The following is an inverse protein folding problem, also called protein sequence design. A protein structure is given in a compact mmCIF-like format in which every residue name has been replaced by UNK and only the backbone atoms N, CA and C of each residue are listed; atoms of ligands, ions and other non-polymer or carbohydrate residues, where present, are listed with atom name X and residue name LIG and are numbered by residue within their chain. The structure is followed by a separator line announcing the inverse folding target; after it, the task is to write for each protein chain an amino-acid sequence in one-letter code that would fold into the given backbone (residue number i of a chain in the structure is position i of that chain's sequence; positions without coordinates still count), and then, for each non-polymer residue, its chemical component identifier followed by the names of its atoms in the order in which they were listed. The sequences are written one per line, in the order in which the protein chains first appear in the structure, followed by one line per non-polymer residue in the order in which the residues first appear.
data_IF_461355841150
#
_entry.id   IF_461355841150
#
_cell.length_a   1.000
_cell.length_b   1.000
_cell.length_c   1.000
_cell.angle_alpha   90.00
_cell.angle_beta   90.00
_cell.angle_gamma   90.00
#
_symmetry.space_group_name_H-M   'P 1'
#
loop_
_entity.id
_entity.type
_entity.pdbx_description
1 polymer ?
#
# COMPACT_ATOMS: atom_id res chain seq x y z
N UNK A 1 34.99 -21.43 16.39
CA UNK A 1 37.05 -20.96 16.21
C UNK A 1 37.20 -20.67 14.63
N UNK A 2 37.00 -22.16 13.78
CA UNK A 2 37.41 -21.95 12.90
C UNK A 2 36.68 -21.29 12.09
N UNK A 3 35.66 -21.59 11.66
CA UNK A 3 34.24 -20.47 10.85
C UNK A 3 34.22 -19.45 10.98
N UNK A 4 34.72 -18.74 12.07
CA UNK A 4 34.37 -17.22 12.44
C UNK A 4 35.71 -16.19 11.73
N UNK A 5 37.00 -16.65 11.50
CA UNK A 5 37.71 -15.80 11.61
C UNK A 5 38.27 -15.22 12.85
N UNK A 6 38.36 -15.50 13.93
CA UNK A 6 38.30 -15.10 14.95
C UNK A 6 40.16 -15.94 15.44
N UNK A 7 40.69 -14.77 15.89
CA UNK A 7 41.77 -15.42 16.50
C UNK A 7 41.61 -15.34 18.09
N UNK A 8 42.28 -16.56 18.96
CA UNK A 8 41.98 -16.94 20.85
C UNK A 8 41.84 -15.71 21.35
N UNK A 9 42.70 -14.87 21.49
CA UNK A 9 42.53 -13.79 21.87
C UNK A 9 41.74 -12.93 21.75
N UNK A 10 41.00 -12.72 20.53
CA UNK A 10 40.05 -11.90 20.16
C UNK A 10 38.76 -12.82 20.70
N UNK A 11 38.73 -13.87 20.32
CA UNK A 11 37.83 -14.90 21.58
C UNK A 11 37.15 -14.73 22.73
N UNK A 12 38.65 -14.79 23.27
CA UNK A 12 38.97 -14.53 25.14
C UNK A 12 37.99 -13.26 25.35
N UNK A 13 38.80 -12.26 24.65
CA UNK A 13 38.15 -10.79 24.75
C UNK A 13 36.72 -10.53 24.25
N UNK A 14 35.93 -11.23 23.35
CA UNK A 14 34.40 -11.41 23.38
C UNK A 14 33.63 -12.01 24.19
N UNK A 15 34.45 -13.22 24.65
CA UNK A 15 33.81 -13.84 25.90
C UNK A 15 33.67 -13.42 27.04
N UNK A 16 35.17 -12.68 27.64
CA UNK A 16 35.21 -11.33 28.45
C UNK A 16 34.12 -10.68 28.85
N UNK A 17 34.20 -9.71 27.74
CA UNK A 17 33.14 -8.58 27.71
C UNK A 17 31.51 -9.13 27.67
N UNK A 18 30.87 -10.10 27.30
CA UNK A 18 29.87 -10.52 27.35
C UNK A 18 29.77 -11.51 28.98
N UNK A 19 30.71 -11.79 29.65
CA UNK A 19 30.47 -11.97 30.50
C UNK A 19 30.13 -10.83 31.61
N UNK A 20 30.75 -9.92 31.35
CA UNK A 20 31.09 -8.43 32.31
C UNK A 20 30.14 -7.53 32.05
N UNK A 21 29.16 -7.75 30.68
CA UNK A 21 28.00 -6.94 30.56
C UNK A 21 26.93 -8.28 31.25
N UNK A 22 26.99 -9.62 30.75
CA UNK A 22 25.99 -10.09 31.64
C UNK A 22 25.53 -9.98 33.20
N UNK A 23 27.11 -9.66 33.66
CA UNK A 23 27.03 -9.34 35.62
C UNK A 23 26.16 -8.14 35.43
N UNK A 24 27.00 -7.00 34.65
CA UNK A 24 26.10 -5.28 34.55
C UNK A 24 24.67 -5.65 34.90
N UNK A 25 24.45 -6.53 33.84
CA UNK A 25 22.76 -6.60 33.57
C UNK A 25 22.14 -7.23 34.89
N UNK A 26 22.97 -8.12 34.83
CA UNK A 26 22.29 -8.85 36.77
C UNK A 26 22.52 -7.96 37.76
N UNK A 27 23.33 -6.76 37.88
CA UNK A 27 23.75 -6.46 38.78
C UNK A 27 22.58 -4.81 38.79
N UNK A 28 21.62 -4.42 37.93
CA UNK A 28 21.34 -3.63 37.33
C UNK A 28 19.64 -3.53 37.58
N UNK A 29 19.39 -4.93 37.14
CA UNK A 29 18.16 -5.96 37.49
C UNK A 29 18.19 -7.14 38.40
N UNK A 30 19.27 -6.85 39.11
CA UNK A 30 18.90 -8.04 40.10
C UNK A 30 18.30 -8.24 41.42
N UNK A 31 17.96 -9.20 41.44
CA UNK A 31 16.38 -9.33 43.01
C UNK A 31 15.26 -8.99 42.13
N UNK A 32 14.80 -8.77 41.35
CA UNK A 32 13.98 -8.16 40.72
C UNK A 32 12.71 -9.02 40.93
N UNK A 33 11.48 -8.65 42.26
CA UNK A 33 10.16 -9.49 42.00
C UNK A 33 9.17 -8.47 41.66
N UNK A 34 8.14 -9.32 40.18
CA UNK A 34 7.24 -8.31 40.54
C UNK A 34 6.33 -8.17 41.63
N UNK A 35 5.29 -7.44 42.01
CA UNK A 35 4.26 -6.90 43.08
C UNK A 35 3.22 -7.65 42.96
N UNK A 36 2.36 -8.68 43.20
CA UNK A 36 1.11 -8.98 42.67
C UNK A 36 0.38 -8.02 41.74
N UNK A 37 0.07 -7.01 42.27
CA UNK A 37 -0.40 -5.92 41.58
C UNK A 37 -0.03 -5.32 39.86
N UNK A 38 1.20 -6.10 39.26
CA UNK A 38 1.66 -6.17 38.42
C UNK A 38 1.14 -7.33 37.66
N UNK A 39 1.49 -7.99 38.29
CA UNK A 39 1.00 -9.35 37.93
C UNK A 39 -0.42 -9.79 37.19
N UNK A 40 -1.00 -9.00 38.09
CA UNK A 40 -2.49 -8.81 38.04
C UNK A 40 -2.84 -7.61 36.64
N UNK A 41 -2.09 -7.11 37.05
CA UNK A 41 -2.19 -6.09 35.51
C UNK A 41 -1.75 -6.74 34.17
N UNK A 42 -0.85 -7.37 34.25
CA UNK A 42 -0.60 -8.03 33.00
C UNK A 42 -0.98 -9.11 32.54
N UNK A 43 -1.91 -10.02 33.82
CA UNK A 43 -2.68 -11.05 33.53
C UNK A 43 -4.23 -10.56 32.93
N UNK A 44 -5.00 -9.41 33.52
CA UNK A 44 -5.62 -8.56 32.81
C UNK A 44 -5.92 -7.90 31.54
N UNK A 45 -4.70 -7.32 30.95
CA UNK A 45 -4.35 -6.73 30.24
C UNK A 45 -4.63 -8.04 28.93
N UNK A 46 -3.69 -9.21 28.70
CA UNK A 46 -3.68 -10.38 28.31
C UNK A 46 -5.28 -11.10 28.00
N UNK A 47 -5.99 -11.80 29.58
CA UNK A 47 -7.00 -12.30 29.59
C UNK A 47 -8.38 -11.38 29.98
N UNK A 48 -8.76 -10.28 29.46
CA UNK A 48 -9.76 -9.35 29.16
C UNK A 48 -10.34 -10.06 28.40
N UNK A 49 -11.80 -9.98 28.31
CA UNK A 49 -12.86 -10.29 27.26
C UNK A 49 -13.49 -9.23 27.06
N UNK A 50 -14.14 -9.10 25.44
CA UNK A 50 -14.88 -7.82 25.38
C UNK A 50 -15.73 -8.83 24.54
N UNK A 51 -17.08 -8.83 24.85
CA UNK A 51 -18.30 -9.13 24.06
C UNK A 51 -18.86 -7.62 23.46
N UNK A 52 -19.18 -8.15 21.86
CA UNK A 52 -19.45 -6.95 21.19
C UNK A 52 -21.02 -7.27 19.98
N UNK A 53 -22.08 -6.24 19.92
CA UNK A 53 -22.14 -6.44 19.10
C UNK A 53 -22.42 -5.90 17.78
N UNK A 54 -22.31 -6.58 16.62
CA UNK A 54 -21.43 -6.04 15.41
C UNK A 54 -22.49 -5.85 14.01
N UNK A 55 -22.27 -4.78 13.18
CA UNK A 55 -23.33 -5.16 12.05
C UNK A 55 -22.43 -5.10 10.43
N UNK A 56 -22.03 -5.65 10.21
CA UNK A 56 -21.59 -5.81 8.37
C UNK A 56 -22.05 -4.62 7.83
N UNK A 57 -21.17 -3.85 7.60
CA UNK A 57 -21.66 -2.49 6.98
C UNK A 57 -21.41 -2.27 5.31
N UNK A 58 -20.78 -3.85 4.87
CA UNK A 58 -20.71 -4.05 3.07
C UNK A 58 -22.22 -4.40 3.10
N UNK A 59 -23.29 -4.71 4.12
CA UNK A 59 -24.50 -4.92 3.15
C UNK A 59 -25.78 -3.94 3.35
N UNK A 60 -24.62 -2.45 3.63
CA UNK A 60 -25.66 -1.43 3.99
C UNK A 60 -25.51 -0.26 2.93
N UNK A 61 -23.86 -0.60 2.25
CA UNK A 61 -23.67 0.33 1.26
C UNK A 61 -24.74 0.37 0.06
N UNK A 62 -24.76 1.52 -0.85
CA UNK A 62 -25.48 1.03 -1.71
C UNK A 62 -24.73 0.52 -2.72
N UNK A 63 -25.00 -0.51 -3.82
CA UNK A 63 -24.34 -1.11 -4.51
C UNK A 63 -24.29 -0.49 -5.94
N UNK A 64 -23.13 -0.93 -6.93
CA UNK A 64 -22.72 -0.09 -7.53
C UNK A 64 -24.01 0.30 -8.81
N UNK A 65 -25.03 -0.72 -8.69
CA UNK A 65 -26.18 -0.67 -9.97
C UNK A 65 -27.71 0.46 -9.42
N UNK A 66 -27.40 0.45 -8.43
CA UNK A 66 -28.23 1.48 -7.59
C UNK A 66 -27.83 3.05 -7.69
N UNK A 67 -26.85 3.22 -8.28
CA UNK A 67 -26.34 4.69 -8.61
C UNK A 67 -27.31 4.97 -10.08
N UNK A 68 -28.40 6.13 -10.15
CA UNK A 68 -28.73 7.12 -11.14
C UNK A 68 -27.99 7.22 -11.44
N UNK A 69 -28.24 7.47 -13.56
CA UNK A 69 -27.69 8.30 -14.16
C UNK A 69 -27.38 9.54 -13.86
N UNK A 70 -28.49 10.32 -13.27
CA UNK A 70 -28.30 11.76 -12.60
C UNK A 70 -27.47 12.04 -11.06
N UNK A 71 -26.69 10.97 -10.99
CA UNK A 71 -25.75 10.60 -9.59
C UNK A 71 -24.68 10.50 -10.53
N UNK A 72 -24.33 9.88 -11.55
CA UNK A 72 -23.08 9.45 -11.88
C UNK A 72 -22.88 10.55 -13.33
N UNK A 73 -23.93 11.45 -13.48
CA UNK A 73 -23.34 12.16 -14.17
C UNK A 73 -23.00 13.61 -13.62
N UNK A 74 -22.89 13.46 -12.28
CA UNK A 74 -22.96 14.52 -11.56
C UNK A 74 -21.34 14.16 -10.76
N UNK A 75 -21.11 13.29 -10.24
CA UNK A 75 -20.16 12.98 -10.73
C UNK A 75 -19.14 13.08 -11.08
N UNK A 76 -19.18 12.63 -12.85
CA UNK A 76 -18.56 13.28 -13.67
C UNK A 76 -18.20 14.48 -14.33
N UNK A 77 -19.23 15.10 -13.52
CA UNK A 77 -18.99 16.98 -14.06
C UNK A 77 -18.25 17.42 -12.81
N UNK A 78 -18.23 16.60 -11.44
CA UNK A 78 -17.28 17.02 -10.38
C UNK A 78 -15.85 16.67 -10.84
N UNK A 79 -15.57 15.49 -10.66
CA UNK A 79 -14.42 14.68 -11.10
C UNK A 79 -14.04 14.98 -12.84
N UNK A 80 -14.68 16.04 -13.80
CA UNK A 80 -14.58 16.23 -14.80
C UNK A 80 -12.71 16.13 -15.23
N UNK A 81 -11.83 16.94 -14.93
CA UNK A 81 -10.52 16.86 -14.51
C UNK A 81 -9.65 15.91 -14.65
N UNK A 82 -10.25 15.16 -13.93
CA UNK A 82 -9.16 13.84 -13.18
C UNK A 82 -10.02 12.69 -14.09
N UNK A 83 -10.92 12.59 -14.97
CA UNK A 83 -11.72 11.68 -15.69
C UNK A 83 -11.01 11.69 -16.98
N UNK A 84 -10.56 12.89 -17.20
CA UNK A 84 -10.16 12.68 -18.58
C UNK A 84 -8.71 11.90 -19.37
N UNK A 85 -9.14 11.00 -20.48
CA UNK A 85 -8.03 10.50 -20.52
C UNK A 85 -7.14 11.44 -21.84
N UNK A 86 -5.52 10.59 -21.71
CA UNK A 86 -4.81 10.98 -22.56
C UNK A 86 -5.42 10.50 -24.36
N UNK A 87 -5.23 10.93 -25.04
CA UNK A 87 -5.51 10.63 -26.72
C UNK A 87 -3.98 11.13 -27.46
N UNK A 88 -4.28 10.57 -27.92
CA UNK A 88 -3.25 10.92 -29.35
C UNK A 88 -3.63 10.72 -30.69
N UNK A 89 -3.27 11.59 -31.30
CA UNK A 89 -3.47 11.35 -32.79
C UNK A 89 -1.99 11.38 -33.58
N UNK A 90 -1.40 10.34 -34.12
CA UNK A 90 -0.12 10.47 -34.68
C UNK A 90 0.18 9.36 -36.47
N UNK A 91 0.91 10.21 -37.19
CA UNK A 91 1.45 8.90 -38.27
C UNK A 91 2.65 8.26 -38.25
N UNK A 92 2.61 7.50 -38.48
CA UNK A 92 3.76 6.18 -38.60
C UNK A 92 3.80 5.46 -40.10
N UNK A 93 5.08 4.98 -40.02
CA UNK A 93 5.67 4.47 -41.00
C UNK A 93 6.38 2.99 -40.63
N UNK A 94 6.03 1.81 -40.74
CA UNK A 94 6.43 0.89 -40.38
C UNK A 94 8.24 0.35 -41.35
N UNK A 95 9.06 0.28 -40.85
CA UNK A 95 10.21 0.40 -41.94
C UNK A 95 10.54 -0.91 -41.56
N UNK A 96 10.92 -1.92 -42.84
CA UNK A 96 11.47 -3.41 -42.91
C UNK A 96 12.83 -3.45 -43.65
N UNK A 97 13.34 -4.27 -43.38
CA UNK A 97 14.66 -4.41 -44.75
C UNK A 97 13.99 -4.43 -46.36
N UNK A 98 13.16 -4.67 -46.00
CA UNK A 98 12.89 -4.61 -47.69
C UNK A 98 12.37 -3.54 -48.37
N UNK A 99 11.59 -2.66 -47.74
CA UNK A 99 11.08 -1.19 -47.86
C UNK A 99 12.44 -0.30 -47.65
N UNK A 100 13.40 -0.72 -47.35
CA UNK A 100 14.90 0.28 -47.30
C UNK A 100 15.83 -0.24 -48.18
N UNK A 101 15.68 -1.54 -48.41
CA UNK A 101 17.54 -2.43 -49.49
C UNK A 101 16.73 -3.28 -50.29
N UNK A 102 15.43 -3.59 -50.33
CA UNK A 102 14.99 -4.64 -51.17
C UNK A 102 15.00 -6.25 -50.89
N UNK A 103 15.65 -6.58 -49.93
CA UNK A 103 15.75 -7.74 -49.13
C UNK A 103 15.36 -7.74 -47.72
N UNK A 104 14.90 -8.87 -47.92
CA UNK A 104 14.28 -9.62 -46.50
C UNK A 104 15.38 -9.56 -45.35
N UNK A 105 16.41 -9.79 -45.46
CA UNK A 105 17.36 -9.71 -44.31
C UNK A 105 18.24 -8.23 -44.17
N UNK A 106 18.19 -8.37 -42.35
CA UNK A 106 18.70 -7.38 -41.58
C UNK A 106 20.34 -7.81 -41.71
N UNK A 107 21.15 -6.36 -42.79
CA UNK A 107 22.35 -6.58 -42.81
C UNK A 107 23.10 -4.95 -41.83
N UNK A 108 24.36 -5.13 -42.64
CA UNK A 108 24.81 -3.78 -42.28
C UNK A 108 24.27 -2.98 -43.22
N UNK A 109 23.85 -2.96 -44.11
CA UNK A 109 23.46 -1.84 -45.04
C UNK A 109 21.98 -0.91 -44.61
N UNK A 110 21.49 -2.09 -44.23
CA UNK A 110 19.56 -1.76 -43.85
C UNK A 110 19.81 -0.59 -42.26
N UNK A 111 21.09 -1.15 -41.59
CA UNK A 111 21.42 -0.33 -40.43
C UNK A 111 22.30 0.91 -40.68
N UNK A 112 23.03 0.81 -41.61
CA UNK A 112 23.66 2.30 -42.28
C UNK A 112 22.39 3.25 -42.81
N UNK A 113 21.41 2.83 -43.18
CA UNK A 113 20.29 3.29 -43.58
C UNK A 113 19.57 3.83 -42.49
N UNK A 114 19.46 3.08 -41.05
CA UNK A 114 18.54 3.43 -40.50
C UNK A 114 19.33 4.40 -39.47
N UNK A 115 20.51 4.32 -39.35
CA UNK A 115 21.60 5.18 -38.78
C UNK A 115 21.72 6.57 -39.57
N UNK A 116 21.27 6.90 -40.87
CA UNK A 116 21.38 7.87 -41.63
C UNK A 116 19.73 8.44 -41.38
N UNK A 117 18.75 7.44 -41.00
CA UNK A 117 17.35 8.28 -40.74
C UNK A 117 17.90 8.78 -39.60
N UNK A 118 17.99 8.09 -38.71
CA UNK A 118 18.14 8.59 -36.94
C UNK A 118 19.29 9.79 -37.18
N UNK A 119 20.05 10.46 -37.90
CA UNK A 119 20.81 11.57 -38.33
C UNK A 119 20.29 12.79 -38.78
N UNK A 120 18.86 12.30 -39.92
CA UNK A 120 18.59 13.29 -40.26
C UNK A 120 17.32 13.79 -39.31
N UNK A 121 16.76 12.69 -38.17
CA UNK A 121 15.83 13.53 -37.46
C UNK A 121 16.45 14.09 -36.85
N UNK A 122 17.75 13.70 -36.20
CA UNK A 122 18.39 14.47 -34.98
C UNK A 122 18.89 15.95 -35.64
N UNK A 123 18.83 16.38 -37.37
CA UNK A 123 19.55 17.21 -38.05
C UNK A 123 17.68 17.73 -38.31
N UNK A 124 16.31 17.61 -37.42
CA UNK A 124 15.33 18.39 -37.69
C UNK A 124 14.61 18.27 -38.85
N UNK A 125 14.97 17.01 -39.68
CA UNK A 125 14.10 16.35 -41.21
C UNK A 125 12.65 16.42 -40.54
N UNK A 126 11.31 16.74 -41.21
CA UNK A 126 10.24 16.35 -41.11
C UNK A 126 10.06 14.91 -41.82
N UNK A 127 8.65 14.15 -41.35
CA UNK A 127 8.44 13.29 -41.66
C UNK A 127 8.16 12.52 -43.06
N UNK A 128 7.64 14.05 -43.60
CA UNK A 128 7.22 14.13 -44.82
C UNK A 128 8.64 13.68 -45.98
N UNK A 129 9.51 14.83 -45.82
CA UNK A 129 11.07 14.83 -45.91
C UNK A 129 11.65 13.02 -46.15
N UNK A 130 11.87 12.37 -45.02
CA UNK A 130 12.03 10.91 -44.76
C UNK A 130 11.25 9.84 -45.64
N UNK A 131 9.91 10.47 -45.67
CA UNK A 131 8.51 9.40 -46.25
C UNK A 131 9.11 9.36 -47.44
N UNK A 132 8.84 10.41 -48.10
CA UNK A 132 9.49 10.87 -49.60
C UNK A 132 10.87 10.55 -50.21
N UNK A 133 11.99 10.60 -49.24
CA UNK A 133 13.38 9.92 -49.48
C UNK A 133 13.57 8.47 -49.74
N UNK A 134 13.23 7.98 -48.77
CA UNK A 134 13.14 6.30 -48.97
C UNK A 134 11.28 6.13 -49.17
N UNK A 135 10.76 6.55 -49.92
CA UNK A 135 9.68 6.43 -50.48
C UNK A 135 9.09 5.07 -49.65
N UNK A 136 8.57 5.55 -48.03
CA UNK A 136 8.14 4.99 -47.40
C UNK A 136 6.42 5.06 -47.30
N UNK A 137 5.58 4.21 -46.91
CA UNK A 137 4.10 4.42 -46.84
C UNK A 137 3.51 4.53 -45.04
N UNK A 138 3.04 5.84 -45.59
CA UNK A 138 2.45 5.95 -43.70
C UNK A 138 1.09 6.06 -43.57
N UNK A 139 0.53 5.45 -42.49
CA UNK A 139 -0.70 5.27 -42.01
C UNK A 139 -0.70 6.38 -41.01
N UNK A 140 -2.11 7.18 -40.69
CA UNK A 140 -2.87 7.61 -39.51
C UNK A 140 -3.48 7.12 -38.64
N UNK A 141 -3.39 6.99 -37.37
CA UNK A 141 -3.84 6.50 -36.22
C UNK A 141 -4.72 8.28 -35.79
N UNK A 142 -5.73 8.38 -35.52
CA UNK A 142 -6.71 9.05 -35.04
C UNK A 142 -6.96 8.95 -33.50
N UNK A 143 -7.06 10.06 -32.83
CA UNK A 143 -7.78 9.89 -31.62
C UNK A 143 -7.57 8.64 -30.80
N UNK A 144 -6.14 8.38 -30.81
CA UNK A 144 -5.95 6.63 -30.58
C UNK A 144 -6.02 6.85 -28.94
N UNK A 145 -6.30 5.99 -27.90
CA UNK A 145 -6.27 5.45 -26.54
C UNK A 145 -5.82 4.23 -26.31
N UNK A 146 -5.17 3.81 -25.47
CA UNK A 146 -4.96 2.35 -25.08
C UNK A 146 -6.07 1.75 -24.19
N UNK A 147 -7.56 2.56 -23.74
CA UNK A 147 -8.32 1.77 -23.48
C UNK A 147 -9.34 1.27 -24.37
N UNK A 148 -9.27 2.08 -25.59
CA UNK A 148 -10.33 1.64 -27.20
C UNK A 148 -9.30 0.21 -27.87
N UNK A 149 -9.81 -1.02 -27.28
CA UNK A 149 -9.55 -2.21 -28.36
C UNK A 149 -8.67 -3.08 -28.23
N UNK A 150 -8.48 -4.53 -28.10
CA UNK A 150 -8.27 -5.48 -28.24
C UNK A 150 -7.48 -5.81 -29.17
N UNK A 151 -6.65 -4.83 -30.14
CA UNK A 151 -5.71 -5.67 -30.99
C UNK A 151 -5.12 -4.40 -31.42
N UNK A 152 -4.68 -3.56 -30.63
CA UNK A 152 -3.22 -2.56 -30.69
C UNK A 152 -1.98 -3.60 -30.96
N UNK A 153 -1.12 -3.65 -31.97
CA UNK A 153 0.23 -4.39 -31.89
C UNK A 153 1.24 -3.32 -30.67
N UNK A 154 2.41 -4.02 -30.03
CA UNK A 154 2.83 -3.25 -28.80
C UNK A 154 3.50 -2.19 -28.78
N UNK A 155 3.93 -1.91 -30.19
CA UNK A 155 4.48 -0.82 -30.17
C UNK A 155 3.47 0.64 -30.22
N UNK A 156 2.14 0.48 -30.43
CA UNK A 156 1.28 1.52 -29.89
C UNK A 156 0.94 1.87 -28.81
N UNK A 157 1.35 1.26 -28.09
CA UNK A 157 1.51 1.26 -26.29
C UNK A 157 2.95 2.32 -26.31
N UNK A 158 3.77 1.86 -26.58
CA UNK A 158 5.06 2.53 -26.25
C UNK A 158 5.06 3.73 -27.46
N UNK A 159 4.34 4.22 -28.41
CA UNK A 159 4.03 5.56 -28.65
C UNK A 159 3.40 6.42 -27.92
N UNK A 160 2.13 5.68 -27.63
CA UNK A 160 1.13 6.64 -25.99
C UNK A 160 2.16 6.83 -25.17
N UNK A 161 3.05 6.06 -24.49
CA UNK A 161 3.71 6.33 -23.51
C UNK A 161 4.80 7.07 -23.47
N UNK A 162 5.69 7.69 -24.41
CA UNK A 162 6.56 8.16 -25.04
C UNK A 162 5.64 9.51 -25.99
N UNK A 163 4.65 9.42 -26.32
CA UNK A 163 4.07 10.59 -26.91
C UNK A 163 4.44 12.12 -26.52
N UNK A 164 5.07 12.64 -27.69
CA UNK A 164 5.68 13.93 -26.99
C UNK A 164 5.13 14.83 -28.29
N UNK A 165 4.35 16.19 -28.32
CA UNK A 165 3.79 16.74 -29.60
C UNK A 165 5.08 17.30 -30.89
N UNK A 166 4.70 17.28 -31.79
CA UNK A 166 5.57 17.28 -32.61
C UNK A 166 7.24 17.23 -33.12
N UNK A 167 7.44 15.86 -32.70
CA UNK A 167 8.53 14.74 -32.31
C UNK A 167 8.18 13.79 -33.33
N UNK A 168 9.40 13.75 -34.24
CA UNK A 168 9.70 12.66 -34.85
C UNK A 168 10.75 11.75 -34.06
N UNK A 169 10.00 10.46 -34.05
CA UNK A 169 10.83 9.38 -33.54
C UNK A 169 10.84 8.36 -34.36
N UNK A 170 12.31 7.48 -34.39
CA UNK A 170 12.27 6.21 -34.36
C UNK A 170 12.33 5.12 -33.12
N UNK A 171 11.56 4.20 -33.34
CA UNK A 171 11.05 2.86 -32.65
C UNK A 171 11.57 1.71 -32.81
N UNK A 172 12.59 0.97 -31.90
CA UNK A 172 13.50 -0.09 -32.56
C UNK A 172 12.37 -1.16 -31.79
N UNK A 173 11.20 -2.09 -32.82
CA UNK A 173 10.94 -3.26 -32.63
C UNK A 173 11.63 -4.28 -33.15
N UNK A 174 11.78 -5.87 -32.75
CA UNK A 174 12.68 -6.30 -32.59
C UNK A 174 13.04 -6.71 -34.45
N UNK A 175 11.94 -6.91 -34.85
CA UNK A 175 11.65 -7.26 -36.47
C UNK A 175 11.41 -5.92 -38.25
N UNK A 176 11.81 -5.42 -36.94
CA UNK A 176 11.16 -3.80 -37.89
C UNK A 176 11.25 -2.45 -37.03
N UNK A 177 11.41 -0.97 -37.05
CA UNK A 177 11.46 0.06 -37.24
C UNK A 177 10.14 0.61 -37.39
N UNK A 178 9.56 1.39 -36.10
CA UNK A 178 8.47 2.22 -36.75
C UNK A 178 9.05 4.17 -36.51
N UNK A 179 9.45 4.67 -37.42
CA UNK A 179 9.33 5.73 -37.29
C UNK A 179 7.58 6.81 -37.44
N UNK A 180 7.58 7.75 -36.90
CA UNK A 180 6.30 8.50 -36.21
C UNK A 180 6.27 9.48 -35.94
N UNK A 181 5.11 10.43 -35.95
CA UNK A 181 5.38 11.37 -35.52
C UNK A 181 4.18 11.93 -34.65
N UNK A 182 3.22 12.51 -33.57
CA UNK A 182 2.87 12.62 -32.90
C UNK A 182 2.00 13.57 -33.22
N UNK A 183 1.26 14.13 -34.22
CA UNK A 183 0.09 15.54 -34.85
C UNK A 183 -0.74 16.08 -33.56
N UNK A 184 -1.23 15.39 -32.44
CA UNK A 184 -1.82 16.15 -31.67
C UNK A 184 -2.16 14.82 -30.38
N UNK A 185 -1.97 16.04 -29.02
CA UNK A 185 -2.60 15.68 -27.58
C UNK A 185 -3.42 16.20 -27.30
N UNK A 186 -4.40 15.20 -26.81
CA UNK A 186 -5.40 16.18 -26.17
C UNK A 186 -5.88 15.19 -24.86
N UNK A 187 -6.25 15.84 -24.10
CA UNK A 187 -7.38 15.36 -22.82
C UNK A 187 -8.72 15.53 -22.68
N UNK A 188 -9.40 14.20 -23.12
CA UNK A 188 -10.61 14.39 -23.36
C UNK A 188 -11.26 13.36 -22.22
N UNK A 189 -12.82 14.34 -21.87
CA UNK A 189 -13.65 12.84 -20.73
C UNK A 189 -13.83 11.78 -21.97
N UNK A 190 -13.98 10.47 -21.92
CA UNK A 190 -14.04 9.36 -22.26
C UNK A 190 -15.78 9.32 -23.08
N UNK A 191 -16.04 8.85 -23.69
CA UNK A 191 -17.64 9.28 -24.21
C UNK A 191 -18.23 8.15 -23.00
N UNK A 192 -19.33 8.76 -22.60
CA UNK A 192 -20.53 8.36 -21.28
C UNK A 192 -20.86 7.07 -22.11
N UNK A 193 -21.56 7.24 -23.37
CA UNK A 193 -22.31 5.83 -23.54
C UNK A 193 -20.63 4.67 -23.65
N UNK A 194 -20.04 4.39 -23.33
CA UNK A 194 -18.75 3.34 -23.05
C UNK A 194 -19.43 3.14 -21.97
N UNK A 195 -19.41 1.39 -22.23
CA UNK A 195 -20.26 0.92 -21.09
C UNK A 195 -18.37 0.53 -20.03
N UNK A 196 -17.55 0.58 -20.41
CA UNK A 196 -15.55 0.47 -19.33
C UNK A 196 -15.93 1.58 -18.84
N UNK A 197 -16.03 2.85 -19.44
CA UNK A 197 -16.01 4.54 -18.36
C UNK A 197 -16.72 4.39 -17.46
N UNK A 198 -18.36 3.23 -17.94
CA UNK A 198 -19.48 3.85 -17.05
C UNK A 198 -19.16 2.85 -15.53
N UNK A 199 -18.61 1.68 -16.11
CA UNK A 199 -18.51 0.49 -14.99
C UNK A 199 -17.16 1.12 -13.95
N UNK A 200 -16.18 1.88 -14.55
CA UNK A 200 -15.20 2.70 -14.15
C UNK A 200 -15.62 3.62 -13.02
N UNK A 201 -16.76 4.72 -13.35
CA UNK A 201 -17.27 5.76 -12.85
C UNK A 201 -17.93 5.63 -11.74
N UNK A 202 -19.15 4.18 -12.25
CA UNK A 202 -19.34 3.33 -11.18
C UNK A 202 -18.68 3.01 -9.98
N UNK A 203 -17.35 2.07 -10.08
CA UNK A 203 -16.83 1.57 -9.31
C UNK A 203 -15.87 3.24 -8.23
N UNK A 204 -15.48 3.87 -9.08
CA UNK A 204 -14.66 5.40 -8.43
C UNK A 204 -16.13 5.92 -7.33
N UNK A 205 -17.60 6.54 -7.77
CA UNK A 205 -18.29 6.95 -7.26
C UNK A 205 -19.26 5.85 -5.92
N UNK A 206 -18.59 4.76 -6.07
CA UNK A 206 -18.82 3.61 -5.31
C UNK A 206 -18.35 3.56 -3.84
N UNK A 207 -17.13 3.87 -4.52
CA UNK A 207 -16.07 4.27 -2.93
C UNK A 207 -15.86 5.44 -2.62
N UNK A 208 -16.54 6.75 -3.69
CA UNK A 208 -16.59 8.00 -2.90
C UNK A 208 -17.70 7.54 -1.75
N UNK A 209 -18.82 7.28 -2.10
CA UNK A 209 -19.99 6.87 -1.29
C UNK A 209 -19.65 6.11 -0.46
N UNK A 210 -19.40 5.24 -0.26
CA UNK A 210 -18.80 4.28 1.22
C UNK A 210 -18.05 5.41 1.78
N UNK A 211 -16.64 5.87 1.42
CA UNK A 211 -15.93 6.60 2.28
C UNK A 211 -16.69 7.87 2.86
N UNK A 212 -17.83 8.55 1.98
CA UNK A 212 -18.81 9.45 3.05
C UNK A 212 -19.80 8.96 3.70
N UNK A 213 -20.07 8.00 3.79
CA UNK A 213 -20.75 6.86 4.65
C UNK A 213 -20.01 6.84 6.34
N UNK A 214 -18.81 6.43 5.88
CA UNK A 214 -17.74 5.78 6.81
C UNK A 214 -17.38 7.32 7.97
N UNK A 215 -16.81 8.22 6.93
CA UNK A 215 -16.50 9.43 7.46
C UNK A 215 -17.76 9.80 8.95
N UNK A 216 -19.22 10.03 7.76
CA UNK A 216 -20.47 10.37 8.98
C UNK A 216 -20.34 9.46 10.06
N UNK A 217 -20.83 8.55 9.92
CA UNK A 217 -20.69 7.35 10.69
C UNK A 217 -19.52 7.86 12.11
N UNK A 218 -18.30 7.95 11.78
CA UNK A 218 -17.34 8.07 12.46
C UNK A 218 -17.17 9.39 13.37
N UNK A 219 -17.69 10.44 12.15
CA UNK A 219 -17.86 11.97 12.99
C UNK A 219 -18.84 12.16 13.87
N UNK A 220 -20.13 11.56 13.52
CA UNK A 220 -21.46 10.60 14.78
C UNK A 220 -21.16 10.50 15.90
N UNK A 221 -20.17 9.51 15.63
CA UNK A 221 -19.67 8.93 17.03
C UNK A 221 -18.65 9.43 18.00
N UNK A 222 -17.65 10.05 16.73
CA UNK A 222 -16.68 11.02 17.99
C UNK A 222 -16.95 12.14 18.62
N UNK A 223 -18.48 12.59 18.23
CA UNK A 223 -19.35 13.76 18.64
C UNK A 223 -20.43 13.24 19.64
N UNK A 224 -19.98 11.73 19.88
CA UNK A 224 -20.97 11.12 20.87
C UNK A 224 -23.14 11.54 20.55
N UNK A 225 -23.22 11.21 19.53
CA UNK A 225 -24.38 11.65 19.05
C UNK A 225 -24.88 10.54 18.14
N UNK A 226 -24.50 9.36 18.08
CA UNK A 226 -24.67 7.95 17.87
C UNK A 226 -24.56 7.52 18.88
N UNK A 227 -26.13 6.74 18.72
CA UNK A 227 -26.36 6.07 20.20
C UNK A 227 -27.55 4.92 19.40
N UNK A 228 -28.30 3.97 20.36
CA UNK A 228 -28.57 2.76 20.34
C UNK A 228 -29.74 2.66 19.04
N UNK A 229 -30.61 3.78 19.15
CA UNK A 229 -31.73 3.89 18.00
C UNK A 229 -30.77 3.60 16.74
N UNK A 230 -29.96 4.37 16.43
CA UNK A 230 -29.31 4.49 15.63
C UNK A 230 -28.75 3.04 14.78
N UNK A 231 -27.92 2.88 16.00
CA UNK A 231 -27.04 1.36 16.28
C UNK A 231 -28.41 0.35 15.49
N UNK A 232 -29.81 0.56 15.93
CA UNK A 232 -30.99 -0.23 15.31
C UNK A 232 -31.47 0.13 14.06
N UNK A 233 -31.28 1.17 14.10
CA UNK A 233 -32.23 1.89 12.80
C UNK A 233 -31.29 1.13 11.60
N UNK A 234 -30.05 1.18 11.66
CA UNK A 234 -29.19 0.47 10.78
C UNK A 234 -28.63 -0.43 10.32
N UNK A 235 -29.28 -1.66 11.33
CA UNK A 235 -29.48 -3.00 11.47
C UNK A 235 -30.78 -3.10 10.54
N UNK A 236 -31.94 -2.30 10.60
CA UNK A 236 -33.22 -2.43 9.95
C UNK A 236 -33.40 -2.18 8.07
N UNK A 237 -32.04 -1.31 7.74
CA UNK A 237 -32.51 -0.21 6.85
C UNK A 237 -32.15 -1.96 5.96
N UNK A 238 -31.03 -2.91 5.96
CA UNK A 238 -30.62 -3.59 4.91
C UNK A 238 -30.62 -4.57 5.23
N UNK A 239 -31.39 -5.64 6.04
CA UNK A 239 -31.25 -6.56 6.69
C UNK A 239 -30.46 -6.88 7.36
N UNK A 240 -29.51 -6.05 7.78
CA UNK A 240 -28.24 -5.97 8.06
C UNK A 240 -28.20 -6.96 9.68
N UNK A 241 -28.41 -8.27 10.12
CA UNK A 241 -28.14 -8.94 11.38
C UNK A 241 -27.36 -8.35 12.12
N UNK A 242 -27.59 -8.17 13.31
CA UNK A 242 -27.28 -7.70 14.44
C UNK A 242 -26.50 -8.91 15.19
N UNK A 243 -25.29 -9.21 15.07
CA UNK A 243 -24.43 -10.70 15.65
C UNK A 243 -23.59 -10.13 16.85
N UNK A 244 -23.29 -11.44 17.25
CA UNK A 244 -22.34 -11.02 18.20
C UNK A 244 -21.17 -11.95 18.44
N UNK A 245 -19.90 -11.15 19.43
CA UNK A 245 -18.91 -12.20 19.54
C UNK A 245 -18.60 -11.96 20.75
N UNK A 246 -17.81 -12.63 21.20
CA UNK A 246 -17.21 -12.83 22.46
C UNK A 246 -15.43 -12.64 21.90
N UNK A 247 -14.60 -11.73 22.09
CA UNK A 247 -13.50 -11.75 21.60
C UNK A 247 -12.48 -12.10 23.15
N UNK A 248 -12.15 -13.21 23.07
CA UNK A 248 -11.37 -13.62 24.10
C UNK A 248 -9.67 -13.31 25.15
N UNK A 249 -9.37 -12.63 24.16
CA UNK A 249 -8.06 -11.92 24.32
C UNK A 249 -7.55 -11.26 23.58
N UNK A 250 -6.58 -10.36 23.61
CA UNK A 250 -6.04 -9.39 22.62
C UNK A 250 -5.09 -9.97 21.59
N UNK A 251 -4.81 -11.18 21.39
CA UNK A 251 -4.10 -11.95 20.31
C UNK A 251 -5.75 -12.86 19.32
N UNK A 252 -6.71 -12.77 19.91
CA UNK A 252 -7.58 -13.48 19.15
C UNK A 252 -8.32 -12.46 17.92
N UNK A 253 -7.39 -12.95 17.00
CA UNK A 253 -7.27 -12.45 15.71
C UNK A 253 -8.33 -13.03 14.39
N UNK A 254 -9.12 -13.61 15.02
CA UNK A 254 -9.54 -15.01 13.99
C UNK A 254 -10.75 -14.36 13.08
N UNK A 255 -11.90 -13.12 13.75
CA UNK A 255 -12.82 -12.58 12.44
C UNK A 255 -12.20 -11.27 12.25
N UNK A 256 -11.77 -10.36 13.42
CA UNK A 256 -11.03 -9.00 12.96
C UNK A 256 -9.49 -8.91 12.97
N UNK A 257 -9.40 -7.56 11.70
CA UNK A 257 -7.93 -7.56 12.00
C UNK A 257 -6.92 -7.59 13.10
N UNK A 258 -5.85 -7.73 13.37
CA UNK A 258 -5.24 -7.15 14.67
C UNK A 258 -5.20 -5.61 14.73
N UNK A 259 -5.21 -5.03 14.19
CA UNK A 259 -5.69 -3.46 14.71
C UNK A 259 -6.84 -2.97 15.04
N UNK A 260 -7.72 -4.10 14.66
CA UNK A 260 -8.98 -3.48 15.28
C UNK A 260 -9.50 -4.21 16.69
N UNK A 261 -8.43 -5.16 16.56
CA UNK A 261 -8.82 -6.23 18.22
C UNK A 261 -7.73 -5.07 18.86
N UNK A 262 -6.58 -4.10 18.61
CA UNK A 262 -5.89 -3.57 19.78
C UNK A 262 -6.80 -2.44 19.82
N UNK A 263 -7.14 -2.04 18.96
CA UNK A 263 -8.42 -0.95 19.06
C UNK A 263 -9.37 -1.31 20.33
N UNK A 264 -9.92 -2.06 19.80
CA UNK A 264 -11.63 -2.71 20.69
C UNK A 264 -10.76 -2.47 21.88
N UNK A 265 -9.47 -2.94 22.66
CA UNK A 265 -9.06 -3.16 23.71
C UNK A 265 -8.74 -1.84 24.55
N UNK A 266 -9.16 -0.48 24.27
CA UNK A 266 -8.95 0.94 24.25
C UNK A 266 -10.00 1.33 24.40
N UNK A 267 -11.48 0.38 24.09
CA UNK A 267 -12.87 1.22 23.74
C UNK A 267 -13.33 0.80 25.81
N UNK A 268 -14.51 1.66 25.63
CA UNK A 268 -15.05 1.48 27.24
C UNK A 268 -16.83 0.87 26.64
N UNK A 269 -17.32 0.22 27.97
CA UNK A 269 -18.89 -0.29 27.44
C UNK A 269 -19.39 0.75 26.86
N UNK A 270 -20.65 0.39 25.91
CA UNK A 270 -21.61 1.26 25.05
C UNK A 270 -21.00 2.05 24.10
N UNK A 271 -19.49 1.97 24.25
CA UNK A 271 -18.71 2.53 22.78
C UNK A 271 -19.38 2.21 21.69
N UNK A 272 -19.29 3.06 20.77
CA UNK A 272 -19.67 2.27 19.38
C UNK A 272 -18.05 2.79 18.44
N UNK A 273 -18.31 1.57 17.60
CA UNK A 273 -16.51 2.08 16.73
C UNK A 273 -17.00 1.66 15.17
N UNK A 274 -15.93 1.99 14.53
CA UNK A 274 -15.87 1.17 13.19
C UNK A 274 -14.18 0.25 13.52
N UNK A 275 -14.49 -0.99 12.43
CA UNK A 275 -13.47 -1.96 12.61
C UNK A 275 -12.92 -2.52 11.11
N UNK A 276 -12.31 -3.33 10.63
CA UNK A 276 -12.17 -4.13 9.81
C UNK A 276 -11.64 -4.95 10.11
N UNK A 277 -12.22 -6.25 9.30
CA UNK A 277 -11.86 -7.87 9.10
C UNK A 277 -10.11 -7.87 8.79
N UNK A 278 -9.77 -9.10 8.18
CA UNK A 278 -8.38 -9.30 7.43
C UNK A 278 -8.56 -8.86 5.74
N UNK A 279 -9.79 -9.21 5.45
CA UNK A 279 -10.38 -8.71 3.83
C UNK A 279 -11.06 -7.61 3.75
N UNK A 280 -10.76 -6.33 4.57
CA UNK A 280 -10.65 -4.98 4.80
C UNK A 280 -12.50 -4.96 4.59
N UNK A 281 -13.40 -5.45 5.07
CA UNK A 281 -14.35 -5.34 5.40
C UNK A 281 -14.39 -4.36 6.65
N UNK A 282 -16.14 -3.65 6.21
CA UNK A 282 -16.12 -2.68 7.86
C UNK A 282 -17.08 -2.78 8.70
N UNK A 283 -17.20 -2.80 10.03
CA UNK A 283 -17.92 -3.35 10.60
C UNK A 283 -18.26 -2.03 11.84
N UNK A 284 -19.84 -1.67 11.75
CA UNK A 284 -20.12 -1.11 12.91
C UNK A 284 -20.28 -1.51 14.51
N UNK A 285 -19.35 -1.72 15.38
CA UNK A 285 -19.75 -2.54 16.84
C UNK A 285 -19.69 -1.62 17.55
N UNK A 286 -20.60 -2.01 18.87
CA UNK A 286 -21.17 -2.00 20.11
C UNK A 286 -20.58 -2.70 20.95
N UNK A 287 -20.02 -2.17 21.84
CA UNK A 287 -18.83 -2.79 22.96
C UNK A 287 -20.24 -2.95 24.05
N UNK A 288 -20.23 -4.31 24.39
CA UNK A 288 -21.91 -4.74 25.22
C UNK A 288 -21.21 -5.05 26.42
N UNK A 289 -20.38 -5.33 26.91
CA UNK A 289 -19.87 -6.25 27.72
C UNK A 289 -18.13 -6.05 27.98
N UNK A 290 -17.67 -6.05 28.75
CA UNK A 290 -15.87 -6.18 29.57
C UNK A 290 -15.91 -6.73 30.49
N UNK A 291 -14.84 -7.89 30.55
CA UNK A 291 -15.08 -9.04 31.70
C UNK A 291 -13.84 -8.94 31.94
N UNK A 292 -13.19 -9.27 32.93
CA UNK A 292 -11.29 -8.32 33.58
C UNK A 292 -11.79 -9.60 34.61
N UNK A 293 -10.61 -10.39 35.34
CA UNK A 293 -10.30 -11.32 35.94
C UNK A 293 -9.03 -10.75 37.13
N UNK A 294 -8.88 -11.44 37.91
CA UNK A 294 -7.96 -10.96 38.80
C UNK A 294 -6.97 -12.52 38.51
N UNK A 295 -5.64 -12.87 38.39
CA UNK A 295 -4.91 -13.94 38.71
C UNK A 295 -4.87 -14.75 39.96
N UNK A 296 -4.95 -15.66 40.35
CA UNK A 296 -5.06 -16.59 41.87
C UNK A 296 -3.44 -16.73 41.84
N UNK A 297 -3.19 -16.60 42.66
CA UNK A 297 -1.97 -17.00 43.19
C UNK A 297 -1.53 -18.51 42.54
N UNK A 298 -2.69 -19.55 43.29
CA UNK A 298 -2.50 -20.94 43.28
C UNK A 298 -3.15 -21.42 41.82
N UNK A 299 -2.91 -20.14 41.01
CA UNK A 299 -3.45 -20.94 39.14
C UNK A 299 -1.96 -21.24 38.52
N UNK A 300 -2.14 -22.56 37.96
CA UNK A 300 -1.22 -22.87 37.06
C UNK A 300 -0.66 -21.72 36.56
N UNK A 301 -1.38 -20.59 35.65
CA UNK A 301 -0.83 -19.34 34.95
C UNK A 301 -0.04 -18.68 35.91
N UNK A 302 -0.06 -18.39 36.84
CA UNK A 302 0.60 -17.61 37.92
C UNK A 302 1.98 -17.52 37.82
N UNK A 303 2.93 -18.46 37.28
CA UNK A 303 4.25 -18.41 37.40
C UNK A 303 4.41 -17.78 35.64
N UNK A 304 3.90 -18.20 35.21
CA UNK A 304 3.76 -17.89 33.36
C UNK A 304 3.86 -16.17 33.41
N UNK A 305 2.75 -15.69 34.12
CA UNK A 305 2.45 -14.41 34.46
C UNK A 305 3.47 -13.26 34.74
N UNK A 306 3.52 -13.87 36.15
CA UNK A 306 4.78 -13.13 37.28
C UNK A 306 6.49 -13.29 36.38
N UNK A 307 6.30 -14.38 35.62
CA UNK A 307 7.89 -14.05 34.47
C UNK A 307 7.74 -13.15 33.82
N UNK A 308 6.55 -13.33 33.20
CA UNK A 308 6.35 -12.04 31.90
C UNK A 308 6.48 -10.62 32.48
N UNK A 309 5.65 -10.58 33.84
CA UNK A 309 6.04 -9.13 34.38
C UNK A 309 7.31 -8.63 35.01
N UNK A 310 8.11 -9.49 35.35
CA UNK A 310 9.24 -9.60 35.35
C UNK A 310 11.10 -9.28 34.59
N UNK A 311 10.19 -10.03 33.61
CA UNK A 311 10.75 -9.52 31.97
C UNK A 311 10.60 -8.17 31.85
N UNK A 312 8.96 -7.57 31.73
CA UNK A 312 8.85 -6.19 31.30
C UNK A 312 9.07 -5.36 32.35
N UNK A 313 9.45 -5.38 33.86
CA UNK A 313 10.15 -4.58 34.45
C UNK A 313 11.12 -4.66 34.28
N UNK A 314 12.29 -5.58 33.78
CA UNK A 314 13.78 -5.91 34.05
C UNK A 314 14.06 -4.59 32.58
N UNK A 315 13.33 -5.01 31.25
CA UNK A 315 13.49 -4.39 30.37
C UNK A 315 13.02 -2.14 30.45
N UNK A 316 12.11 -2.40 31.37
CA UNK A 316 11.79 -0.93 31.68
C UNK A 316 13.33 -0.45 32.77
N UNK A 317 13.50 -0.88 33.19
CA UNK A 317 14.80 -0.68 34.40
C UNK A 317 16.17 -0.77 33.17
N UNK A 318 16.38 -1.46 32.48
CA UNK A 318 17.26 -1.44 31.30
C UNK A 318 17.19 -0.50 30.12
N UNK A 319 16.10 0.18 30.02
CA UNK A 319 16.05 1.08 29.25
C UNK A 319 15.79 2.56 29.87
N UNK A 320 15.91 2.31 31.30
CA UNK A 320 15.85 3.69 32.38
C UNK A 320 17.36 4.02 32.47
N UNK A 321 17.76 3.28 32.77
CA UNK A 321 19.50 3.27 33.02
C UNK A 321 20.08 3.59 31.53
N UNK A 322 20.02 2.63 30.50
CA UNK A 322 20.53 3.44 29.48
C UNK A 322 20.17 4.82 28.83
N UNK A 323 18.71 5.20 29.24
CA UNK A 323 18.47 6.63 29.36
C UNK A 323 19.51 7.71 29.83
N UNK A 324 19.64 7.08 31.51
CA UNK A 324 20.62 7.91 32.65
C UNK A 324 22.07 7.75 32.01
N UNK A 325 22.66 6.68 31.61
CA UNK A 325 23.63 6.48 31.32
C UNK A 325 24.17 7.35 29.40
N UNK A 326 23.05 7.51 28.54
CA UNK A 326 23.13 8.08 27.24
C UNK A 326 22.93 9.68 28.06
N UNK A 327 22.55 10.20 28.87
CA UNK A 327 22.74 12.02 29.34
C UNK A 327 23.57 12.07 30.22
N UNK A 328 24.32 10.98 30.92
CA UNK A 328 25.42 11.35 31.51
C UNK A 328 27.21 11.16 30.76
N UNK A 329 27.23 10.73 29.45
CA UNK A 329 27.86 10.26 28.97
C UNK A 329 27.80 10.88 27.74
N UNK A 330 28.72 11.82 26.71
CA UNK A 330 29.14 11.89 25.73
C UNK A 330 29.35 10.55 24.80
N UNK A 331 28.51 10.02 23.96
CA UNK A 331 28.71 9.00 23.02
C UNK A 331 29.48 9.53 21.71
N UNK A 332 30.89 9.50 21.33
CA UNK A 332 31.36 9.57 19.97
C UNK A 332 31.42 8.80 18.99
N UNK A 333 30.65 9.13 18.08
CA UNK A 333 30.65 7.93 16.82
C UNK A 333 31.29 8.16 15.99
N UNK A 334 31.98 7.22 15.46
CA UNK A 334 33.40 8.16 14.14
C UNK A 334 32.41 7.60 13.00
N UNK A 335 31.83 8.45 12.20
CA UNK A 335 31.08 8.54 11.34
C UNK A 335 31.79 7.55 9.86
N UNK A 336 33.18 8.15 9.92
CA UNK A 336 33.88 7.28 8.82
C UNK A 336 34.09 5.77 9.17
N UNK A 337 34.37 5.06 10.42
CA UNK A 337 33.98 3.99 10.92
C UNK A 337 32.71 3.61 10.45
N UNK A 338 31.71 3.80 10.87
CA UNK A 338 30.73 3.68 10.29
C UNK A 338 30.31 2.74 8.85
N UNK A 339 30.49 4.20 7.98
CA UNK A 339 30.64 4.18 6.74
C UNK A 339 31.37 2.82 6.05
N UNK A 340 32.90 3.04 6.69
CA UNK A 340 33.53 1.41 6.45
C UNK A 340 32.78 0.57 6.29
N UNK A 341 32.58 0.26 7.66
CA UNK A 341 31.65 -0.47 7.82
C UNK A 341 30.71 -1.41 6.99
N UNK A 342 29.36 -0.13 6.72
CA UNK A 342 28.40 -0.03 5.98
C UNK A 342 29.00 -0.29 4.29
N UNK A 343 29.96 0.04 3.93
CA UNK A 343 30.06 -0.14 2.72
C UNK A 343 31.13 -1.83 2.43
N UNK A 344 31.57 -2.27 3.63
CA UNK A 344 32.16 -3.47 3.29
C UNK A 344 31.27 -4.84 3.60
N UNK A 345 29.65 -4.34 3.77
CA UNK A 345 28.64 -5.46 4.28
C UNK A 345 27.46 -5.21 2.84
N UNK A 346 27.63 -4.18 1.83
CA UNK A 346 27.25 -4.25 0.66
C UNK A 346 28.20 -4.50 -0.52
#
# INVERSE_FOLDING_TARGET
LLSSNLSAPDFESRLRENELRKKLFSYVSGGLNSPLFLVNNTYKEQSKKVKINYINLENIYKKKEDFSSKEISKFIDKHNDTLKEKIISFRYSKITPKDLIGIDEFNNLFFEKIDDIENEISNGTTLENLLSKYQLKSNLKENFNLNEGNNNGEFYKKIYENAENNKLKLLDENDFYILYEISDIKELLPNIENENFIAEVKELLFNESKHQFNYNLIKKIGKKKFNQIDFDELSKMSFAKIENIEINSIKDNNKFSVDSIKYLYTLSKNNYALISDKDKNIYLIKIINISVSNISKNSEDFQVYKEQTNIKLRDNIYSSYDFFLNNKYKIKINEKTVERVKNYFR
#
